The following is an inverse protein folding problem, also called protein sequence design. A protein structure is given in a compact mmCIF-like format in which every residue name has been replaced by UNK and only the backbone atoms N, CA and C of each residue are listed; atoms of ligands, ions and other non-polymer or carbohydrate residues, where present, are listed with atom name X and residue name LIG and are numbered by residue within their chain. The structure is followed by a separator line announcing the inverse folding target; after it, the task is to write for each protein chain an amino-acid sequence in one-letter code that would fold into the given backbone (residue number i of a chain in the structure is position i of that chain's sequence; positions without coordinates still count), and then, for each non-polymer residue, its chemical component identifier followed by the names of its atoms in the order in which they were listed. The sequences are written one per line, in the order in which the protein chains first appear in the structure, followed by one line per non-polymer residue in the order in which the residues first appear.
data_IF_710064254074
#
_entry.id   IF_710064254074
#
_cell.length_a   1.000
_cell.length_b   1.000
_cell.length_c   1.000
_cell.angle_alpha   90.00
_cell.angle_beta   90.00
_cell.angle_gamma   90.00
#
_symmetry.space_group_name_H-M   'P 1'
#
loop_
_entity.id
_entity.type
_entity.pdbx_description
1 polymer ?
#
# COMPACT_ATOMS: atom_id res chain seq x y z
N UNK A 1 15.42 -13.18 -7.98
CA UNK A 1 14.39 -13.47 -8.06
C UNK A 1 13.89 -11.90 -9.40
N UNK A 2 13.29 -11.96 -10.13
CA UNK A 2 12.94 -11.12 -11.21
C UNK A 2 11.43 -10.26 -11.31
N UNK A 3 11.77 -8.56 -10.74
CA UNK A 3 10.62 -7.93 -10.44
C UNK A 3 9.40 -8.19 -11.58
N UNK A 4 8.50 -8.52 -11.46
CA UNK A 4 7.19 -7.92 -12.57
C UNK A 4 7.04 -6.50 -12.70
N UNK A 5 6.96 -6.10 -13.97
CA UNK A 5 6.65 -4.58 -14.52
C UNK A 5 5.40 -4.05 -13.80
N UNK A 6 4.69 -4.26 -12.55
CA UNK A 6 4.16 -3.47 -12.15
C UNK A 6 4.32 -3.29 -10.77
N UNK A 7 3.17 -2.10 -10.25
CA UNK A 7 3.02 -1.89 -8.56
C UNK A 7 1.89 -2.00 -7.93
N UNK A 8 1.89 -2.37 -7.12
CA UNK A 8 0.10 -2.47 -6.40
C UNK A 8 0.10 -1.52 -5.20
N UNK A 9 -0.64 -0.88 -5.10
CA UNK A 9 -0.95 0.00 -4.05
C UNK A 9 -2.22 -0.49 -3.08
N UNK A 10 -2.39 -0.62 -1.55
CA UNK A 10 -3.32 -1.19 -0.80
C UNK A 10 -3.53 -0.25 -0.13
N UNK A 11 -4.72 0.55 -0.25
CA UNK A 11 -5.64 1.32 0.78
C UNK A 11 -6.18 0.49 1.75
N UNK A 12 -5.94 0.26 2.95
CA UNK A 12 -6.62 -0.24 4.31
C UNK A 12 -7.44 0.58 4.50
N UNK A 13 -8.80 0.12 4.78
CA UNK A 13 -10.29 0.75 5.07
C UNK A 13 -11.36 0.11 5.93
N UNK A 14 -11.82 0.84 7.08
CA UNK A 14 -12.81 0.27 7.61
C UNK A 14 -13.71 1.52 7.61
N UNK A 15 -15.07 1.30 7.90
CA UNK A 15 -16.11 2.14 8.26
C UNK A 15 -15.91 2.46 9.68
N UNK A 16 -16.25 3.93 9.81
CA UNK A 16 -16.46 4.61 11.22
C UNK A 16 -17.83 5.25 10.97
N UNK A 17 -18.72 5.48 11.65
CA UNK A 17 -20.08 6.29 11.50
C UNK A 17 -20.12 6.62 10.47
N UNK A 18 -20.49 4.78 9.44
CA UNK A 18 -21.04 5.21 8.18
C UNK A 18 -20.01 5.66 6.61
N UNK A 19 -18.79 5.98 7.18
CA UNK A 19 -17.81 6.86 6.58
C UNK A 19 -16.67 5.98 6.63
N UNK A 20 -15.99 5.74 5.21
CA UNK A 20 -14.58 5.28 5.06
C UNK A 20 -13.16 6.10 5.50
N UNK A 21 -12.70 5.56 6.48
CA UNK A 21 -11.37 5.80 6.81
C UNK A 21 -10.23 5.29 6.29
N UNK A 22 -9.87 5.41 6.07
CA UNK A 22 -8.56 4.63 5.43
C UNK A 22 -7.23 5.12 6.51
N UNK A 23 -6.78 4.11 6.42
CA UNK A 23 -4.83 3.86 6.71
C UNK A 23 -3.68 4.69 5.95
N UNK A 24 -3.44 5.33 6.04
CA UNK A 24 -1.71 6.45 5.81
C UNK A 24 -0.85 6.02 6.63
N UNK A 25 0.39 5.32 6.34
CA UNK A 25 1.29 4.83 7.00
C UNK A 25 2.99 5.92 7.07
N UNK A 26 3.24 6.26 8.12
CA UNK A 26 4.31 7.48 7.92
C UNK A 26 5.37 6.00 8.12
N UNK A 27 6.56 6.44 7.10
CA UNK A 27 8.06 5.83 7.13
C UNK A 27 8.26 5.70 8.39
N UNK A 28 9.02 5.24 8.65
CA UNK A 28 10.37 5.70 9.95
C UNK A 28 11.26 5.79 9.30
N UNK A 29 12.16 5.50 8.19
CA UNK A 29 12.93 5.82 7.40
C UNK A 29 12.76 7.24 7.05
N UNK A 30 11.64 7.43 6.82
CA UNK A 30 11.69 9.24 5.84
C UNK A 30 9.86 10.03 6.33
N UNK A 31 10.13 11.38 5.99
CA UNK A 31 8.92 11.48 6.79
C UNK A 31 7.68 11.75 5.94
N UNK A 32 8.08 10.52 4.66
CA UNK A 32 6.82 10.77 4.23
C UNK A 32 5.65 9.76 4.28
N UNK A 33 4.51 9.88 4.15
CA UNK A 33 3.78 9.56 4.68
C UNK A 33 3.13 8.50 3.00
N UNK A 34 2.19 7.35 3.22
CA UNK A 34 1.93 6.61 2.12
C UNK A 34 0.83 4.87 2.61
N UNK A 35 0.38 4.75 1.17
CA UNK A 35 -0.31 3.34 1.74
C UNK A 35 0.58 2.44 1.51
N UNK A 36 -0.03 0.98 1.73
CA UNK A 36 0.89 -0.15 1.52
C UNK A 36 1.19 -0.35 0.14
N UNK A 37 2.78 -0.48 -0.73
CA UNK A 37 3.03 -0.21 -1.85
C UNK A 37 4.25 -1.26 -1.91
N UNK A 38 4.08 -2.35 -3.26
CA UNK A 38 4.97 -3.25 -3.68
C UNK A 38 5.01 -3.18 -5.08
N UNK A 39 6.10 -4.09 -5.24
CA UNK A 39 6.45 -4.73 -6.40
C UNK A 39 6.19 -6.38 -6.75
N UNK A 40 4.99 -6.75 -7.89
CA UNK A 40 4.94 -8.25 -7.75
C UNK A 40 6.53 -8.78 -8.08
N UNK A 41 6.66 -9.75 -7.52
CA UNK A 41 8.18 -10.53 -8.17
C UNK A 41 7.52 -11.82 -8.95
N UNK A 42 8.70 -12.53 -9.95
CA UNK A 42 8.42 -13.31 -10.87
C UNK A 42 7.35 -13.77 -11.61
N UNK A 43 5.70 -14.37 -11.25
CA UNK A 43 4.87 -15.05 -11.80
C UNK A 43 3.84 -13.97 -11.04
N UNK A 44 4.01 -13.59 -10.04
CA UNK A 44 2.68 -12.79 -9.22
C UNK A 44 1.60 -12.10 -10.05
N UNK A 45 0.60 -11.62 -9.81
CA UNK A 45 -0.77 -11.46 -10.48
C UNK A 45 -1.41 -10.34 -9.43
#
# INVERSE_FOLDING_TARGET
MARAPFQVLVFPFRFEDGEPRYAVFRRSDAGFWQAIAGGGEDRET
#
